data_IF_363720968544
#
_entry.id   IF_363720968544
#
_cell.length_a   1.000
_cell.length_b   1.000
_cell.length_c   1.000
_cell.angle_alpha   90.00
_cell.angle_beta   90.00
_cell.angle_gamma   90.00
#
_symmetry.space_group_name_H-M   'P 1'
#
loop_
_entity.id
_entity.type
_entity.pdbx_description
1 polymer ?
#
# COMPACT_ATOMS: atom_id res chain seq x y z
N UNK A 1 10.78 5.48 15.85
CA UNK A 1 10.81 4.66 15.27
C UNK A 1 9.25 4.26 14.58
N UNK A 2 8.66 4.15 13.29
CA UNK A 2 7.43 4.13 12.66
C UNK A 2 6.86 2.67 12.61
N UNK A 3 5.91 2.42 11.68
CA UNK A 3 5.10 1.44 11.29
C UNK A 3 4.14 1.64 9.59
N UNK A 4 4.62 0.88 8.75
CA UNK A 4 4.35 0.90 7.97
C UNK A 4 2.97 -0.52 8.12
N UNK A 5 1.91 -0.24 7.79
CA UNK A 5 1.00 -1.33 7.86
C UNK A 5 0.21 -1.64 6.02
N UNK A 6 0.53 -2.67 5.29
CA UNK A 6 0.11 -2.60 4.09
C UNK A 6 -1.18 -3.86 4.32
N UNK A 7 -2.27 -3.56 3.67
CA UNK A 7 -3.66 -3.70 4.02
C UNK A 7 -4.80 -4.26 3.04
N UNK A 8 -5.08 -5.25 2.55
CA UNK A 8 -6.13 -5.51 1.92
C UNK A 8 -7.54 -5.52 2.13
N UNK A 9 -8.72 -5.05 1.44
CA UNK A 9 -9.71 -4.49 2.10
C UNK A 9 -10.68 -6.04 1.65
N UNK A 10 -12.26 -5.34 2.63
CA UNK A 10 -13.30 -6.36 2.08
C UNK A 10 -13.95 -5.59 1.23
N UNK A 11 -14.84 -6.51 0.63
CA UNK A 11 -15.82 -6.50 -0.51
C UNK A 11 -15.24 -5.92 -1.49
N UNK A 12 -15.01 -4.98 -2.38
CA UNK A 12 -13.93 -5.15 -3.34
C UNK A 12 -12.67 -4.76 -3.59
N UNK A 13 -11.53 -6.26 -3.92
CA UNK A 13 -10.47 -6.12 -3.73
C UNK A 13 -9.47 -5.02 -4.16
N UNK A 14 -8.79 -4.25 -2.94
CA UNK A 14 -8.10 -3.40 -3.21
C UNK A 14 -6.96 -3.06 -1.70
N UNK A 15 -5.66 -2.83 -2.29
CA UNK A 15 -4.86 -2.88 -1.18
C UNK A 15 -4.76 -1.23 -1.28
N UNK A 16 -4.18 -1.31 0.19
CA UNK A 16 -3.78 0.11 0.99
C UNK A 16 -2.54 0.16 1.68
N UNK A 17 -1.91 1.17 1.76
CA UNK A 17 -1.20 1.66 2.95
C UNK A 17 -1.40 2.82 4.02
N UNK A 18 -1.05 2.23 5.53
CA UNK A 18 -1.04 2.87 6.55
C UNK A 18 0.19 3.31 7.41
N UNK A 19 0.62 4.75 6.88
CA UNK A 19 1.84 5.28 7.81
C UNK A 19 1.28 5.56 9.57
N UNK A 20 2.15 5.24 10.06
CA UNK A 20 2.29 5.91 11.59
C UNK A 20 4.06 6.03 11.59
N UNK A 21 3.89 7.62 11.99
CA UNK A 21 5.19 8.09 11.95
C UNK A 21 5.43 9.47 12.86
N UNK A 22 5.97 9.79 13.28
CA UNK A 22 6.67 10.89 14.21
C UNK A 22 4.74 11.75 14.76
N UNK A 23 4.52 10.56 15.59
CA UNK A 23 3.00 11.43 15.93
C UNK A 23 2.12 11.19 14.89
N UNK A 24 2.15 11.04 13.54
CA UNK A 24 1.13 11.27 12.64
C UNK A 24 0.82 9.81 11.78
N UNK A 25 -0.44 9.55 11.36
CA UNK A 25 -0.93 8.57 11.03
C UNK A 25 -2.13 8.83 9.99
N UNK A 26 -1.59 8.41 9.21
CA UNK A 26 -1.87 8.84 7.38
C UNK A 26 -2.57 7.70 6.25
N UNK A 27 -3.19 8.09 5.95
CA UNK A 27 -3.63 6.70 4.66
C UNK A 27 -3.67 6.86 3.11
N UNK A 28 -3.20 5.75 2.71
CA UNK A 28 -2.28 6.00 1.10
C UNK A 28 -2.88 4.60 0.19
N UNK A 29 -4.08 5.19 -0.47
CA UNK A 29 -4.57 4.13 -1.38
C UNK A 29 -4.71 5.05 -2.56
N UNK A 30 -4.02 4.42 -3.78
CA UNK A 30 -4.32 4.53 -5.37
C UNK A 30 -5.59 4.25 -5.84
N UNK A 31 -6.40 5.02 -6.52
CA UNK A 31 -7.78 4.64 -6.66
C UNK A 31 -7.90 5.43 -8.08
N UNK A 32 -9.16 4.89 -8.90
CA UNK A 32 -9.44 5.38 -10.33
C UNK A 32 -10.57 6.98 -9.67
N UNK A 33 -10.55 8.01 -10.32
CA UNK A 33 -11.31 8.98 -10.52
C UNK A 33 -13.03 8.27 -10.58
N UNK A 34 -12.80 7.67 -11.48
CA UNK A 34 -14.09 7.12 -11.68
C UNK A 34 -14.35 6.08 -10.90
N UNK A 35 -15.08 5.81 -10.13
CA UNK A 35 -15.39 4.01 -9.10
C UNK A 35 -15.53 3.38 -10.17
N UNK A 36 -14.78 2.18 -10.29
CA UNK A 36 -14.82 0.99 -10.65
C UNK A 36 -14.79 0.54 -12.35
N UNK A 37 -14.04 2.24 -12.62
CA UNK A 37 -13.40 2.32 -14.17
C UNK A 37 -12.22 1.29 -14.12
N UNK A 38 -11.32 0.43 -14.55
CA UNK A 38 -10.18 -0.15 -14.94
C UNK A 38 -9.21 0.78 -16.00
N UNK A 39 -9.64 1.80 -15.67
CA UNK A 39 -8.51 2.23 -17.04
C UNK A 39 -9.54 4.27 -16.88
N UNK A 40 -8.53 4.93 -15.95
CA UNK A 40 -8.74 6.38 -16.05
C UNK A 40 -8.14 6.96 -14.81
N UNK A 41 -7.75 8.45 -14.97
CA UNK A 41 -7.17 9.28 -14.21
C UNK A 41 -6.89 8.68 -12.93
N UNK A 42 -6.49 8.44 -12.14
CA UNK A 42 -5.59 7.94 -10.93
C UNK A 42 -5.82 9.14 -9.76
N UNK A 43 -6.23 8.84 -8.75
CA UNK A 43 -5.36 9.93 -7.43
C UNK A 43 -5.25 9.44 -6.06
N UNK A 44 -4.55 9.65 -5.11
CA UNK A 44 -4.20 9.51 -3.66
C UNK A 44 -5.29 9.83 -2.67
N UNK A 45 -5.59 8.29 -2.33
CA UNK A 45 -6.97 8.47 -1.58
C UNK A 45 -6.20 8.58 -0.25
N UNK A 46 -6.69 9.22 1.14
CA UNK A 46 -6.04 9.35 2.29
C UNK A 46 -7.32 9.41 3.42
N UNK A 47 -8.63 8.87 2.52
CA UNK A 47 -9.81 8.52 3.53
C UNK A 47 -9.34 7.49 4.44
N UNK A 48 -9.98 7.43 5.72
CA UNK A 48 -9.83 6.13 6.90
C UNK A 48 -10.22 5.32 6.26
N UNK A 49 -9.53 3.81 6.22
CA UNK A 49 -10.02 2.83 5.84
C UNK A 49 -10.40 1.79 6.75
N UNK A 50 -10.47 2.03 8.03
CA UNK A 50 -10.47 1.24 9.18
C UNK A 50 -11.56 -0.01 9.36
N UNK A 51 -12.95 0.17 9.05
CA UNK A 51 -13.86 0.07 8.55
C UNK A 51 -13.58 -1.02 7.50
N UNK A 52 -13.02 -0.85 6.42
CA UNK A 52 -12.69 -2.02 5.81
C UNK A 52 -11.47 -3.21 5.36
N UNK A 53 -10.83 -3.44 6.76
CA UNK A 53 -9.70 -3.35 6.61
C UNK A 53 -10.10 -5.46 6.88
N UNK A 54 -9.79 -6.05 5.59
CA UNK A 54 -9.80 -7.60 5.48
C UNK A 54 -8.59 -8.17 6.07
N UNK A 55 -7.36 -8.31 5.62
CA UNK A 55 -6.31 -8.62 6.09
C UNK A 55 -5.08 -7.53 6.12
N UNK A 56 -4.17 -7.36 6.84
CA UNK A 56 -3.11 -6.82 7.16
C UNK A 56 -1.44 -7.18 7.78
N UNK A 57 -1.07 -6.41 7.21
CA UNK A 57 0.75 -6.64 7.82
C UNK A 57 1.25 -5.52 8.35
N UNK A 58 1.70 -5.59 9.48
CA UNK A 58 2.15 -3.97 10.08
C UNK A 58 3.99 -4.46 10.14
N UNK A 59 4.90 -3.74 9.51
CA UNK A 59 6.47 -3.31 9.56
C UNK A 59 7.08 -2.49 10.16
N UNK A 60 8.07 -2.76 11.51
CA UNK A 60 8.41 -1.65 11.86
C UNK A 60 9.68 -1.02 10.76
N UNK A 61 9.30 0.24 10.60
CA UNK A 61 10.09 0.98 9.51
C UNK A 61 10.87 2.15 10.09
N UNK A 62 11.87 2.86 10.15
CA UNK A 62 12.27 3.84 10.40
C UNK A 62 11.61 5.22 9.96
N UNK A 63 11.14 6.43 10.89
CA UNK A 63 10.42 7.38 10.39
C UNK A 63 11.20 8.26 9.10
N UNK A 64 12.45 8.16 9.10
CA UNK A 64 13.67 8.90 7.89
C UNK A 64 12.69 8.29 6.74
N UNK A 65 12.18 7.03 6.58
CA UNK A 65 12.23 5.87 5.40
C UNK A 65 10.97 6.17 4.96
N UNK A 66 10.06 6.12 6.10
CA UNK A 66 8.39 6.59 5.67
C UNK A 66 8.11 8.03 5.31
N UNK A 67 8.98 9.12 5.77
CA UNK A 67 8.43 10.14 5.19
C UNK A 67 9.22 10.72 3.91
N UNK A 68 10.42 9.88 3.81
CA UNK A 68 10.89 9.58 2.16
C UNK A 68 10.15 9.09 1.23
N UNK A 69 9.24 8.04 1.71
CA UNK A 69 8.28 7.20 1.06
C UNK A 69 6.88 7.61 0.68
N UNK A 70 6.48 8.70 1.90
CA UNK A 70 5.22 9.61 1.16
C UNK A 70 5.73 10.88 0.42
N UNK A 71 6.82 11.46 0.03
CA UNK A 71 7.13 12.13 -1.07
C UNK A 71 7.12 11.27 -2.21
N UNK A 72 7.91 10.17 -2.58
CA UNK A 72 7.91 9.42 -3.71
C UNK A 72 6.03 8.99 -4.15
N UNK A 73 5.37 8.64 -3.14
CA UNK A 73 3.65 8.01 -3.52
C UNK A 73 3.70 9.68 -4.42
N UNK A 74 3.59 10.67 -3.75
CA UNK A 74 3.03 12.05 -4.53
C UNK A 74 3.83 12.77 -5.74
N UNK A 75 5.24 12.41 -6.01
CA UNK A 75 5.86 12.59 -6.88
C UNK A 75 5.80 11.37 -7.98
N UNK A 76 6.13 10.33 -7.78
CA UNK A 76 5.12 9.09 -8.72
C UNK A 76 3.60 9.11 -9.08
N UNK A 77 3.12 9.68 -8.29
CA UNK A 77 1.78 8.56 -8.64
C UNK A 77 0.07 10.15 -8.82
N UNK A 78 0.84 11.39 -8.82
CA UNK A 78 -0.22 12.70 -8.36
C UNK A 78 -0.80 12.70 -9.91
N UNK A 79 0.04 12.36 -11.20
CA UNK A 79 -0.76 12.65 -12.51
C UNK A 79 -0.91 10.98 -13.33
N UNK A 80 -0.71 9.83 -12.58
CA UNK A 80 -1.10 8.72 -13.36
C UNK A 80 -2.20 8.45 -13.68
N UNK A 81 -2.32 7.40 -14.78
CA UNK A 81 -3.82 6.86 -15.10
C UNK A 81 -3.68 5.42 -14.24
N UNK A 82 -4.90 5.57 -13.94
CA UNK A 82 -4.85 3.85 -12.96
C UNK A 82 -5.23 3.17 -13.99
N UNK A 83 -5.05 1.24 -13.81
CA UNK A 83 -4.64 0.66 -14.73
C UNK A 83 -4.69 -0.56 -14.15
N UNK A 84 -6.00 -1.29 -13.84
CA UNK A 84 -5.61 -2.87 -13.39
C UNK A 84 -5.00 -3.54 -14.36
N UNK A 85 -3.80 -4.08 -14.34
CA UNK A 85 -3.26 -5.13 -14.19
C UNK A 85 -2.22 -5.06 -16.17
N UNK A 86 -2.19 -3.74 -16.49
CA UNK A 86 -1.22 -3.50 -17.47
C UNK A 86 -1.01 -1.97 -16.77
N UNK A 87 -1.32 -1.03 -15.73
CA UNK A 87 -0.49 -0.45 -15.07
C UNK A 87 -0.20 -0.24 -13.69
N UNK A 88 -0.35 1.08 -13.23
CA UNK A 88 -0.03 1.35 -12.31
C UNK A 88 -1.54 1.47 -11.41
N UNK A 89 -1.98 0.47 -10.50
CA UNK A 89 -2.75 0.18 -9.60
C UNK A 89 -2.92 0.04 -7.97
N UNK A 90 -4.15 -0.52 -7.21
CA UNK A 90 -3.81 -0.02 -5.66
C UNK A 90 -2.75 -0.70 -5.38
N UNK A 91 -2.35 -2.36 -6.29
CA UNK A 91 -1.55 -2.99 -5.52
C UNK A 91 -0.11 -2.99 -5.59
N UNK A 92 0.08 -2.38 -7.44
CA UNK A 92 1.27 -1.44 -7.94
C UNK A 92 1.62 -0.60 -6.59
N UNK A 93 0.39 0.39 -6.29
CA UNK A 93 1.14 1.13 -4.76
C UNK A 93 2.16 0.76 -3.57
N UNK A 94 1.15 -0.57 -3.02
CA UNK A 94 1.47 -0.81 -2.24
C UNK A 94 3.18 -1.92 -2.34
N UNK A 95 2.97 -2.52 -3.54
CA UNK A 95 4.57 -2.86 -3.71
C UNK A 95 5.54 -1.51 -4.18
N UNK A 96 5.51 -0.53 -4.97
CA UNK A 96 6.17 0.24 -4.42
C UNK A 96 6.44 0.68 -3.44
N UNK A 97 5.60 0.58 -2.42
CA UNK A 97 5.58 1.43 -1.26
C UNK A 97 6.35 0.47 -0.23
N UNK A 98 6.30 -0.86 -0.39
CA UNK A 98 6.95 -1.82 0.45
C UNK A 98 8.18 -2.00 -0.04
N UNK A 99 8.75 -1.80 -1.87
CA UNK A 99 10.22 -1.46 -2.06
C UNK A 99 10.86 -0.39 -1.11
N UNK A 100 10.34 0.33 -1.20
CA UNK A 100 10.83 1.71 -0.63
C UNK A 100 10.96 1.76 0.66
N UNK A 101 10.25 1.24 0.96
CA UNK A 101 10.84 0.87 2.83
C UNK A 101 11.38 -0.57 2.97
N UNK A 102 11.95 -0.79 1.87
CA UNK A 102 12.99 -2.17 1.97
C UNK A 102 13.06 -3.20 2.49
N UNK A 103 11.63 -3.15 1.77
CA UNK A 103 11.38 -4.65 2.04
C UNK A 103 11.49 -5.63 0.94
N UNK A 104 11.79 -7.12 1.38
CA UNK A 104 11.59 -8.03 0.20
C UNK A 104 10.71 -8.27 -0.05
N UNK A 105 9.96 -8.10 -1.53
CA UNK A 105 8.98 -8.41 -2.98
C UNK A 105 8.75 -9.26 -2.96
N UNK A 106 7.79 -9.81 -3.15
CA UNK A 106 7.26 -11.33 -3.80
C UNK A 106 7.51 -11.05 -5.22
N UNK A 107 7.84 -12.09 -5.77
CA UNK A 107 8.06 -12.30 -7.64
C UNK A 107 6.35 -11.71 -7.82
N UNK A 108 6.75 -10.96 -9.28
CA UNK A 108 5.46 -10.66 -10.07
C UNK A 108 5.14 -12.13 -10.72
N UNK A 109 3.47 -11.47 -11.01
CA UNK A 109 3.08 -10.52 -10.62
C UNK A 109 2.06 -10.35 -9.11
N UNK A 110 2.36 -9.48 -8.84
CA UNK A 110 1.70 -9.13 -7.32
C UNK A 110 0.03 -8.27 -7.89
N UNK A 111 -0.82 -9.07 -7.87
CA UNK A 111 -2.19 -9.02 -8.54
C UNK A 111 -3.55 -8.95 -7.62
N UNK A 112 -3.47 -9.66 -6.28
CA UNK A 112 -4.10 -9.92 -5.52
C UNK A 112 -3.82 -9.55 -4.07
N UNK A 113 -4.76 -8.43 -3.70
CA UNK A 113 -4.11 -7.14 -2.63
C UNK A 113 -3.90 -8.47 -1.06
N UNK A 114 -4.95 -9.36 -0.98
CA UNK A 114 -5.03 -10.44 0.31
C UNK A 114 -3.55 -11.33 0.31
N UNK A 115 -3.31 -12.09 -0.99
CA UNK A 115 -1.70 -12.57 -1.56
C UNK A 115 -0.81 -11.52 -1.20
N UNK A 116 -0.25 -10.47 -1.35
CA UNK A 116 0.39 -9.81 -1.10
C UNK A 116 0.64 -8.93 0.42
N UNK A 117 -0.25 -9.46 1.14
CA UNK A 117 -0.24 -9.07 1.96
C UNK A 117 0.53 -10.07 3.00
N UNK A 118 0.08 -11.74 2.85
CA UNK A 118 0.42 -12.92 3.35
C UNK A 118 2.04 -12.85 2.78
N UNK A 119 2.25 -12.61 1.46
CA UNK A 119 3.44 -12.88 0.95
C UNK A 119 4.49 -12.06 1.84
N UNK A 120 4.02 -10.36 1.92
CA UNK A 120 5.46 -9.31 2.75
C UNK A 120 5.53 -10.22 4.16
N UNK A 121 4.18 -10.69 4.63
CA UNK A 121 4.57 -11.23 6.16
C UNK A 121 5.72 -12.27 6.01
N UNK A 122 5.45 -13.34 5.20
CA UNK A 122 6.37 -14.84 5.14
C UNK A 122 8.07 -14.29 4.61
N UNK A 123 7.84 -12.97 3.99
CA UNK A 123 9.25 -12.75 3.39
C UNK A 123 10.20 -11.34 4.09
N UNK A 124 9.19 -11.09 5.03
CA UNK A 124 9.72 -9.72 5.87
C UNK A 124 9.80 -10.48 7.38
N UNK A 125 9.90 -11.27 8.09
CA UNK A 125 9.43 -11.93 9.48
C UNK A 125 9.99 -11.42 10.71
N UNK A 126 11.25 -10.88 10.13
CA UNK A 126 11.83 -10.30 11.72
C UNK A 126 11.35 -8.52 11.45
N UNK A 127 10.80 -8.45 10.46
CA UNK A 127 10.19 -7.08 10.93
C UNK A 127 8.71 -6.60 10.73
N UNK A 128 7.98 -7.64 10.98
CA UNK A 128 6.43 -8.17 11.30
C UNK A 128 6.13 -7.70 12.92
N UNK A 129 5.41 -7.05 13.38
CA UNK A 129 4.65 -6.31 14.20
C UNK A 129 3.43 -7.30 14.62
N UNK A 130 2.71 -7.17 12.93
CA UNK A 130 1.32 -7.70 13.96
C UNK A 130 0.84 -8.44 11.86
N UNK A 131 0.29 -9.75 11.89
CA UNK A 131 -0.32 -10.02 10.87
C UNK A 131 -2.10 -10.66 11.09
N UNK A 132 -2.98 -10.46 10.54
CA UNK A 132 -4.25 -11.10 10.23
C UNK A 132 -4.60 -10.97 9.11
#
# INVERSE_FOLDING_TARGET
>A
MGYLTVISETGFPHSVCWFEYNHKSEWYAFKPKIPKFPLCPGYIDRSDRTRYIKHLVKFEISDSDLEQTINQIFSKYQRLIYCIGKGPDCVTLSVDVAQWCGLTLPPPPNRIPGHLVSNLATLNPSLVQEHY
#
